data_IF_283293431640
#
_entry.id   IF_283293431640
#
_cell.length_a   1.000
_cell.length_b   1.000
_cell.length_c   1.000
_cell.angle_alpha   90.00
_cell.angle_beta   90.00
_cell.angle_gamma   90.00
#
_symmetry.space_group_name_H-M   'P 1'
#
loop_
_entity.id
_entity.type
_entity.pdbx_description
1 polymer ?
#
# COMPACT_ATOMS: atom_id res chain seq x y z
N UNK A 1 15.51 -2.44 4.45
CA UNK A 1 14.97 -1.18 4.13
C UNK A 1 15.27 -0.48 2.02
N UNK A 2 15.41 -2.09 1.09
CA UNK A 2 14.78 -1.65 -0.18
C UNK A 2 13.37 -1.64 -0.39
N UNK A 3 12.62 -2.73 0.17
CA UNK A 3 11.40 -2.43 -0.09
C UNK A 3 10.32 -1.44 0.24
N UNK A 4 10.97 -0.95 1.74
CA UNK A 4 9.94 -0.21 1.57
C UNK A 4 9.98 1.25 1.28
N UNK A 5 11.31 1.45 0.51
CA UNK A 5 11.85 2.83 0.09
C UNK A 5 11.89 2.73 -1.56
N UNK A 6 11.74 1.86 -2.07
CA UNK A 6 12.22 1.83 -3.28
C UNK A 6 10.50 0.59 -4.20
N UNK A 7 10.54 -0.24 -3.50
CA UNK A 7 8.96 -1.23 -3.41
C UNK A 7 7.45 -0.22 -3.95
N UNK A 8 7.76 0.43 -2.50
CA UNK A 8 6.40 1.04 -1.96
C UNK A 8 6.27 2.38 -2.54
N UNK A 9 7.09 3.06 -3.05
CA UNK A 9 6.87 4.35 -4.27
C UNK A 9 6.20 3.99 -5.41
N UNK A 10 6.89 2.94 -5.84
CA UNK A 10 6.56 2.51 -7.15
C UNK A 10 5.23 1.67 -7.51
N UNK A 11 4.58 0.93 -6.50
CA UNK A 11 3.38 0.39 -6.09
C UNK A 11 2.66 1.69 -6.03
N UNK A 12 2.64 2.82 -5.64
CA UNK A 12 1.95 4.13 -5.09
C UNK A 12 1.67 4.92 -5.65
N UNK A 13 2.91 5.04 -6.63
CA UNK A 13 2.66 6.32 -7.65
C UNK A 13 1.88 5.58 -8.98
N UNK A 14 1.89 4.20 -8.96
CA UNK A 14 0.77 3.60 -9.59
C UNK A 14 -0.55 4.01 -9.61
N UNK A 15 -0.87 3.48 -8.11
CA UNK A 15 -1.62 3.76 -7.12
C UNK A 15 -2.54 5.03 -7.12
N UNK A 16 -1.81 6.31 -7.60
CA UNK A 16 -2.47 7.59 -6.99
C UNK A 16 -3.06 8.14 -7.79
N UNK A 17 -3.71 7.00 -9.26
CA UNK A 17 -4.26 7.57 -10.20
C UNK A 17 -5.98 6.02 -10.12
N UNK A 18 -5.50 5.42 -9.46
CA UNK A 18 -6.16 4.31 -9.82
C UNK A 18 -7.46 4.71 -8.98
N UNK A 19 -8.80 4.08 -9.69
CA UNK A 19 -10.41 4.31 -8.99
C UNK A 19 -10.12 3.47 -7.66
N UNK A 20 -10.97 3.57 -6.56
CA UNK A 20 -10.56 2.73 -5.53
C UNK A 20 -11.78 1.31 -5.64
N UNK A 21 -10.84 0.76 -6.46
CA UNK A 21 -11.75 -0.91 -6.67
C UNK A 21 -10.54 -2.45 -5.90
N UNK A 22 -11.40 -3.04 -5.09
CA UNK A 22 -11.15 -4.13 -5.06
C UNK A 22 -9.80 -5.26 -5.74
N UNK A 23 -10.21 -5.27 -6.99
CA UNK A 23 -9.26 -5.49 -7.18
C UNK A 23 -8.32 -4.94 -8.00
N UNK A 24 -7.90 -3.85 -7.68
CA UNK A 24 -6.20 -2.98 -7.58
C UNK A 24 -5.66 -3.79 -6.27
N UNK A 25 -6.12 -3.45 -5.49
CA UNK A 25 -5.66 -4.05 -3.66
C UNK A 25 -5.31 -5.14 -4.31
N UNK A 26 -5.84 -6.06 -4.53
CA UNK A 26 -5.84 -7.53 -4.94
C UNK A 26 -4.63 -8.13 -5.67
N UNK A 27 -4.65 -6.99 -6.76
CA UNK A 27 -3.37 -7.09 -7.25
C UNK A 27 -2.18 -6.69 -7.30
N UNK A 28 -2.24 -5.52 -6.37
CA UNK A 28 -1.38 -4.88 -5.78
C UNK A 28 -0.34 -6.37 -4.94
N UNK A 29 -1.44 -6.43 -3.98
CA UNK A 29 -0.68 -7.34 -3.02
C UNK A 29 -0.14 -8.68 -3.36
N UNK A 30 -0.89 -9.09 -4.49
CA UNK A 30 -0.19 -10.59 -5.40
C UNK A 30 1.37 -10.15 -5.66
N UNK A 31 1.35 -8.75 -6.59
CA UNK A 31 2.47 -8.18 -6.67
C UNK A 31 3.67 -7.86 -5.85
N UNK A 32 3.62 -7.56 -4.62
CA UNK A 32 3.98 -7.34 -3.66
C UNK A 32 4.40 -8.77 -2.85
N UNK A 33 3.52 -9.76 -2.54
CA UNK A 33 4.11 -11.11 -2.26
C UNK A 33 4.78 -11.87 -3.11
N UNK A 34 5.17 -11.71 -4.90
CA UNK A 34 5.89 -11.84 -5.51
C UNK A 34 7.17 -11.50 -5.41
N UNK A 35 7.17 -10.47 -5.32
CA UNK A 35 8.33 -9.48 -5.44
C UNK A 35 9.33 -9.93 -3.75
N UNK A 36 8.71 -10.59 -2.62
CA UNK A 36 9.44 -10.45 -1.78
C UNK A 36 9.73 -11.90 -1.60
N UNK A 37 9.04 -12.89 -2.38
CA UNK A 37 9.46 -14.15 -2.74
C UNK A 37 10.48 -14.33 -3.02
N UNK A 38 10.51 -13.57 -4.22
CA UNK A 38 11.63 -13.31 -5.19
C UNK A 38 13.11 -13.32 -4.43
N UNK A 39 12.95 -11.99 -4.10
CA UNK A 39 13.73 -11.12 -3.09
C UNK A 39 14.17 -12.03 -1.53
N UNK A 40 13.60 -13.16 -1.04
CA UNK A 40 13.58 -14.02 -0.15
C UNK A 40 14.34 -15.43 -0.83
N UNK A 41 14.23 -15.14 -2.31
CA UNK A 41 14.58 -16.75 -2.77
C UNK A 41 13.37 -18.08 -2.43
N UNK A 42 12.40 -17.51 -1.82
CA UNK A 42 11.58 -18.83 -1.50
C UNK A 42 10.79 -19.16 -2.89
N UNK A 43 10.74 -20.72 -2.99
CA UNK A 43 9.91 -21.09 -4.13
C UNK A 43 8.48 -21.54 -4.05
N UNK A 44 7.94 -22.06 -4.35
CA UNK A 44 6.31 -21.98 -4.24
C UNK A 44 6.54 -23.81 -3.46
N UNK A 45 7.73 -24.13 -3.64
CA UNK A 45 7.72 -25.18 -2.77
C UNK A 45 7.81 -25.63 -1.44
N UNK A 46 8.65 -24.33 -0.94
CA UNK A 46 8.66 -23.93 0.07
C UNK A 46 7.17 -23.89 1.04
N UNK A 47 6.01 -23.97 0.78
CA UNK A 47 5.47 -23.47 1.12
C UNK A 47 4.97 -22.37 2.33
N UNK A 48 5.82 -21.33 1.74
CA UNK A 48 5.91 -20.47 3.09
C UNK A 48 4.84 -19.67 3.10
N UNK A 49 3.92 -19.11 4.44
CA UNK A 49 2.86 -19.06 3.72
C UNK A 49 2.94 -17.10 4.01
N UNK A 50 2.34 -16.29 3.65
CA UNK A 50 2.62 -15.11 3.12
C UNK A 50 2.98 -14.02 4.30
N UNK A 51 1.88 -14.70 5.28
CA UNK A 51 2.35 -13.91 6.62
C UNK A 51 3.64 -13.79 6.96
N UNK A 52 4.25 -15.16 7.00
CA UNK A 52 5.90 -15.11 7.75
C UNK A 52 6.88 -14.64 6.67
N UNK A 53 6.48 -14.65 5.13
CA UNK A 53 7.31 -14.00 4.54
C UNK A 53 7.64 -12.02 4.70
N UNK A 54 5.97 -11.60 5.17
CA UNK A 54 5.82 -10.29 5.54
C UNK A 54 6.47 -10.32 6.76
N UNK A 55 6.51 -10.99 7.81
CA UNK A 55 7.03 -10.69 8.94
C UNK A 55 8.50 -10.74 8.87
N UNK A 56 9.46 -11.99 8.02
CA UNK A 56 10.69 -11.55 7.81
C UNK A 56 11.23 -10.27 7.10
N UNK A 57 10.16 -9.82 6.40
CA UNK A 57 10.78 -8.59 5.95
C UNK A 57 10.40 -7.19 6.83
N UNK A 58 9.65 -7.26 7.82
CA UNK A 58 8.92 -6.18 8.48
C UNK A 58 7.85 -5.64 7.32
N UNK A 59 7.45 -6.23 6.91
CA UNK A 59 6.37 -5.40 5.68
C UNK A 59 4.97 -5.10 5.94
N UNK A 60 4.24 -4.50 6.55
CA UNK A 60 2.82 -4.19 6.42
C UNK A 60 2.19 -4.35 5.00
N UNK A 61 1.30 -5.16 4.78
CA UNK A 61 0.35 -5.45 3.95
C UNK A 61 0.00 -3.58 3.32
N UNK A 62 0.31 -4.05 1.93
CA UNK A 62 0.02 -3.10 0.93
C UNK A 62 -1.27 -2.81 1.22
N UNK A 63 -2.40 -3.11 1.25
CA UNK A 63 -3.54 -2.77 1.64
C UNK A 63 -4.00 -2.29 2.61
N UNK A 64 -3.19 -2.20 3.88
CA UNK A 64 -3.45 -1.72 5.24
C UNK A 64 -3.02 0.08 4.89
N UNK A 65 -1.74 0.18 3.74
CA UNK A 65 -0.73 1.71 3.75
C UNK A 65 -2.21 2.18 2.41
N UNK A 66 -2.67 1.44 1.50
CA UNK A 66 -3.68 2.02 1.00
C UNK A 66 -4.87 2.63 1.59
N UNK A 67 -4.98 1.60 2.82
CA UNK A 67 -6.36 2.31 3.59
C UNK A 67 -5.63 3.77 4.61
N UNK A 68 -4.13 3.59 5.33
CA UNK A 68 -3.58 4.89 5.56
C UNK A 68 -3.59 5.55 4.65
N UNK A 69 -3.22 6.08 4.02
CA UNK A 69 -3.24 6.99 2.26
C UNK A 69 -4.53 7.38 1.98
N UNK A 70 -5.61 6.55 2.21
CA UNK A 70 -7.14 7.22 1.77
C UNK A 70 -8.11 7.82 3.07
N UNK A 71 -7.34 7.87 4.68
CA UNK A 71 -7.95 7.91 5.40
C UNK A 71 -6.83 9.46 5.70
N UNK A 72 -5.70 9.74 5.03
CA UNK A 72 -5.09 10.70 5.10
C UNK A 72 -5.63 11.58 4.32
N UNK A 73 -6.08 11.49 2.67
CA UNK A 73 -6.66 12.34 2.27
C UNK A 73 -7.77 12.95 2.39
N UNK A 74 -8.41 11.83 2.95
CA UNK A 74 -10.49 12.24 3.50
C UNK A 74 -10.10 13.27 4.84
N UNK A 75 -8.77 12.99 5.21
CA UNK A 75 -8.69 13.98 6.56
C UNK A 75 -8.20 15.44 5.70
N UNK A 76 -7.66 14.93 4.50
CA UNK A 76 -7.09 16.52 3.57
C UNK A 76 -8.48 17.38 3.23
N UNK A 77 -9.28 16.54 2.89
CA UNK A 77 -10.02 16.89 2.22
C UNK A 77 -11.00 17.84 3.05
N UNK A 78 -11.19 17.07 4.71
CA UNK A 78 -11.89 17.36 5.96
C UNK A 78 -11.39 18.46 6.21
N UNK A 79 -9.90 18.98 6.40
CA UNK A 79 -9.33 20.05 6.78
C UNK A 79 -9.60 20.93 6.04
N UNK A 80 -9.37 21.07 4.54
CA UNK A 80 -9.89 22.16 3.41
C UNK A 80 -10.88 22.42 3.09
N UNK A 81 -12.06 21.51 3.87
CA UNK A 81 -13.35 22.28 3.89
C UNK A 81 -13.50 23.35 5.08
N UNK A 82 -13.19 22.75 6.12
CA UNK A 82 -12.82 23.94 7.33
C UNK A 82 -12.34 24.72 7.38
N UNK A 83 -11.34 25.31 6.35
CA UNK A 83 -10.84 26.38 5.98
C UNK A 83 -12.00 27.75 5.04
N UNK A 84 -12.29 26.90 3.94
CA UNK A 84 -13.55 27.44 3.35
C UNK A 84 -14.64 27.80 4.15
N UNK A 85 -15.10 27.06 5.09
CA UNK A 85 -16.17 27.35 6.15
C UNK A 85 -16.39 28.99 6.93
N UNK A 86 -14.22 29.17 7.52
CA UNK A 86 -13.86 30.26 8.02
C UNK A 86 -14.03 31.83 7.08
N UNK A 87 -13.56 31.29 5.82
CA UNK A 87 -13.68 32.72 5.01
C UNK A 87 -14.75 33.04 4.55
N UNK A 88 -15.87 32.46 4.73
CA UNK A 88 -17.35 33.13 4.25
C UNK A 88 -17.72 34.02 5.00
N UNK A 89 -17.95 35.56 4.69
CA UNK A 89 -17.90 36.36 5.08
C UNK A 89 -19.78 36.34 5.56
#
# INVERSE_FOLDING_TARGET
MIHRAVIRPVAMYGAECWPANKEVETRLSVTETKMLRWTAGVTRMDRFRNDVIRQKFGVAPIADKMREARLRWYGHVLRGKEQHAQDRP
#
